data_IF_592179630506
#
_entry.id   IF_592179630506
#
_cell.length_a   1.000
_cell.length_b   1.000
_cell.length_c   1.000
_cell.angle_alpha   90.00
_cell.angle_beta   90.00
_cell.angle_gamma   90.00
#
_symmetry.space_group_name_H-M   'P 1'
#
loop_
_entity.id
_entity.type
_entity.pdbx_description
1 polymer ?
#
# COMPACT_ATOMS: atom_id res chain seq x y z
N UNK A 1 -14.56 -1.01 4.20
CA UNK A 1 -13.26 -1.80 5.01
C UNK A 1 -13.07 -1.05 6.49
N UNK A 2 -13.37 0.01 6.78
CA UNK A 2 -13.00 0.12 8.42
C UNK A 2 -14.13 -0.29 9.28
N UNK A 3 -15.82 -0.24 8.80
CA UNK A 3 -16.68 -0.29 9.64
C UNK A 3 -15.96 -2.77 10.29
N UNK A 4 -15.52 -2.95 9.27
CA UNK A 4 -14.97 -4.58 9.93
C UNK A 4 -13.97 -4.51 11.34
N UNK A 5 -13.54 -3.42 11.21
CA UNK A 5 -12.61 -3.35 12.52
C UNK A 5 -13.30 -3.05 13.69
N UNK A 6 -14.66 -2.41 13.77
CA UNK A 6 -15.57 -2.36 14.66
C UNK A 6 -16.53 -3.49 14.95
N UNK A 7 -16.80 -4.38 14.39
CA UNK A 7 -17.32 -5.96 14.24
C UNK A 7 -16.77 -7.20 15.33
N UNK A 8 -17.69 -7.14 15.58
CA UNK A 8 -17.38 -8.79 16.61
C UNK A 8 -16.60 -9.87 16.14
N UNK A 9 -16.05 -10.68 16.56
CA UNK A 9 -15.87 -12.49 15.49
C UNK A 9 -17.22 -12.83 14.97
N UNK A 10 -17.89 -12.87 15.40
CA UNK A 10 -19.22 -13.44 14.67
C UNK A 10 -19.62 -12.25 13.63
N UNK A 11 -19.91 -11.27 14.24
CA UNK A 11 -20.53 -10.54 12.94
C UNK A 11 -19.48 -10.69 11.80
N UNK A 12 -18.51 -10.35 11.83
CA UNK A 12 -17.24 -10.69 10.37
C UNK A 12 -17.43 -12.25 10.27
N UNK A 13 -17.66 -13.66 10.83
CA UNK A 13 -17.59 -14.02 10.44
C UNK A 13 -19.16 -14.76 9.59
N UNK A 14 -20.14 -14.40 10.34
CA UNK A 14 -21.55 -13.79 9.07
C UNK A 14 -20.96 -12.72 7.50
N UNK A 15 -20.48 -11.72 7.87
CA UNK A 15 -19.81 -11.03 6.67
C UNK A 15 -19.28 -11.96 5.61
N UNK A 16 -18.30 -12.64 6.48
CA UNK A 16 -17.57 -13.89 5.22
C UNK A 16 -18.52 -14.56 4.57
N UNK A 17 -19.18 -15.45 5.72
CA UNK A 17 -20.34 -16.48 5.06
C UNK A 17 -21.65 -15.76 3.76
N UNK A 18 -21.72 -14.65 4.15
CA UNK A 18 -22.80 -13.82 3.05
C UNK A 18 -21.86 -13.70 1.89
N UNK A 19 -20.55 -13.56 1.71
CA UNK A 19 -19.96 -12.96 0.89
C UNK A 19 -19.85 -14.46 0.29
N UNK A 20 -19.28 -15.65 0.51
CA UNK A 20 -19.23 -16.96 -0.08
C UNK A 20 -20.68 -17.48 -0.27
N UNK A 21 -21.69 -17.09 -0.15
CA UNK A 21 -23.15 -17.96 -0.82
C UNK A 21 -23.40 -16.87 -1.92
N UNK A 22 -22.46 -15.53 -2.02
CA UNK A 22 -22.86 -14.93 -2.92
C UNK A 22 -21.93 -14.95 -4.10
N UNK A 23 -20.84 -15.91 -3.91
CA UNK A 23 -19.63 -16.14 -5.20
C UNK A 23 -18.91 -15.13 -5.27
N UNK A 24 -18.77 -14.57 -4.34
CA UNK A 24 -17.93 -13.47 -4.22
C UNK A 24 -16.47 -14.01 -4.52
N UNK A 25 -15.35 -13.52 -5.13
CA UNK A 25 -14.05 -14.52 -5.25
C UNK A 25 -13.34 -13.81 -3.81
N UNK A 26 -12.27 -14.97 -3.28
CA UNK A 26 -11.52 -14.76 -2.17
C UNK A 26 -11.13 -13.49 -2.46
N UNK A 27 -11.06 -12.94 -0.82
CA UNK A 27 -10.33 -12.15 -0.89
C UNK A 27 -8.64 -11.72 -1.25
N UNK A 28 -8.26 -12.62 -1.47
CA UNK A 28 -7.01 -13.04 -1.69
C UNK A 28 -6.64 -13.89 -2.76
N UNK A 29 -6.27 -13.22 -4.14
CA UNK A 29 -6.29 -13.81 -5.07
C UNK A 29 -5.14 -14.91 -5.18
N UNK A 30 -5.19 -16.51 -5.64
CA UNK A 30 -4.11 -17.35 -5.80
C UNK A 30 -2.73 -16.64 -5.67
N UNK A 31 -2.04 -16.87 -5.13
CA UNK A 31 -0.20 -16.48 -5.02
C UNK A 31 0.16 -17.75 -6.15
N UNK A 32 0.71 -17.63 -7.38
CA UNK A 32 1.57 -18.97 -7.89
C UNK A 32 2.98 -18.07 -7.65
N UNK A 33 3.30 -19.40 -7.26
CA UNK A 33 4.75 -19.37 -6.91
C UNK A 33 5.87 -19.89 -8.27
N UNK A 34 5.25 -20.65 -9.08
CA UNK A 34 6.14 -20.43 -10.85
C UNK A 34 5.49 -19.76 -11.48
N UNK A 35 6.57 -19.33 -12.18
CA UNK A 35 6.81 -18.21 -13.06
C UNK A 35 7.70 -17.07 -12.82
N UNK A 36 7.20 -15.81 -13.90
CA UNK A 36 7.55 -14.37 -13.67
C UNK A 36 6.84 -13.94 -12.86
N UNK A 37 7.52 -13.75 -11.72
CA UNK A 37 6.45 -12.48 -9.79
C UNK A 37 6.40 -11.20 -10.12
N UNK A 38 5.80 -11.24 -11.39
CA UNK A 38 4.81 -9.86 -11.83
C UNK A 38 3.85 -9.53 -10.33
N UNK A 39 3.99 -8.40 -9.87
CA UNK A 39 3.24 -8.11 -8.92
C UNK A 39 1.91 -6.67 -9.11
N UNK A 40 0.92 -6.58 -8.90
CA UNK A 40 0.40 -5.40 -8.46
C UNK A 40 0.15 -5.26 -7.22
N UNK A 41 1.09 -4.07 -6.67
CA UNK A 41 1.61 -3.67 -5.24
C UNK A 41 0.70 -2.37 -5.23
N UNK A 42 0.18 -2.58 -3.90
CA UNK A 42 -1.08 -1.26 -3.84
C UNK A 42 -1.03 -0.75 -2.08
N UNK A 43 -0.90 0.54 -1.76
CA UNK A 43 -0.90 1.12 -0.45
C UNK A 43 -1.52 2.19 -0.49
N UNK A 44 -1.94 2.57 0.83
CA UNK A 44 -2.91 3.31 1.12
C UNK A 44 -2.91 4.16 2.54
N UNK A 45 -2.62 5.64 2.21
CA UNK A 45 -2.55 6.21 3.30
C UNK A 45 -3.76 5.82 4.75
N UNK A 46 -3.21 6.06 5.87
CA UNK A 46 -4.09 5.73 6.91
C UNK A 46 -5.61 6.58 6.53
N UNK A 47 -6.99 5.48 6.67
CA UNK A 47 -8.10 5.71 6.13
C UNK A 47 -8.24 6.17 4.81
N UNK A 48 -7.21 6.14 4.24
CA UNK A 48 -7.50 7.00 2.66
C UNK A 48 -7.44 8.29 2.70
N UNK A 49 -6.56 8.64 3.54
CA UNK A 49 -6.77 10.35 3.81
C UNK A 49 -5.44 10.35 2.60
N UNK A 50 -5.89 12.19 2.21
CA UNK A 50 -5.48 12.70 1.19
C UNK A 50 -3.84 13.37 1.90
N UNK A 51 -3.06 12.91 2.01
CA UNK A 51 -1.95 13.72 2.51
C UNK A 51 -0.89 14.04 1.25
N UNK A 52 -0.93 13.50 0.49
CA UNK A 52 0.21 13.80 -0.82
C UNK A 52 -0.87 14.98 -1.48
N UNK A 53 -1.07 16.04 -1.00
CA UNK A 53 -1.78 17.07 -1.30
C UNK A 53 -1.46 18.01 -2.19
N UNK A 54 0.06 18.33 -2.50
CA UNK A 54 0.77 18.68 -3.16
C UNK A 54 1.52 18.47 -4.09
N UNK A 55 1.87 19.44 -4.85
CA UNK A 55 2.60 18.69 -6.43
C UNK A 55 3.86 17.75 -5.82
N UNK A 56 4.85 18.80 -4.87
CA UNK A 56 5.95 18.66 -4.38
C UNK A 56 6.24 17.14 -3.50
N UNK A 57 4.94 17.16 -2.75
CA UNK A 57 4.74 15.76 -1.88
C UNK A 57 4.68 14.64 -3.21
N UNK A 58 3.86 14.76 -4.05
CA UNK A 58 3.75 13.53 -5.14
C UNK A 58 5.10 13.38 -5.93
N UNK A 59 5.57 14.62 -6.64
CA UNK A 59 6.78 13.93 -6.87
C UNK A 59 7.92 13.90 -6.36
N UNK A 60 7.92 14.12 -5.08
CA UNK A 60 8.91 13.53 -3.93
C UNK A 60 9.14 12.11 -3.55
N UNK A 61 7.27 11.84 -3.28
CA UNK A 61 7.03 10.54 -3.34
C UNK A 61 7.13 9.32 -4.23
N UNK A 62 6.84 9.77 -5.14
CA UNK A 62 6.92 9.02 -6.74
C UNK A 62 8.37 8.91 -7.07
N UNK A 63 9.58 9.91 -7.31
CA UNK A 63 10.64 9.42 -6.80
C UNK A 63 11.15 8.70 -6.07
N UNK A 64 11.17 8.79 -4.79
CA UNK A 64 11.30 8.20 -4.05
C UNK A 64 10.86 6.67 -4.40
N UNK A 65 9.99 6.69 -4.75
CA UNK A 65 9.55 4.85 -4.82
C UNK A 65 10.02 4.16 -6.46
N UNK A 66 10.42 5.18 -7.62
CA UNK A 66 10.61 4.84 -8.32
C UNK A 66 12.06 4.05 -8.53
N UNK A 67 13.17 4.66 -7.79
CA UNK A 67 14.33 4.86 -7.67
C UNK A 67 14.66 3.69 -6.28
N UNK A 68 13.70 3.38 -5.39
CA UNK A 68 14.14 2.10 -4.05
C UNK A 68 13.63 0.84 -4.75
N UNK A 69 12.51 0.72 -6.08
CA UNK A 69 12.16 -0.13 -6.13
C UNK A 69 13.44 -0.81 -7.18
N UNK A 70 14.12 0.10 -8.23
CA UNK A 70 14.93 0.26 -8.91
C UNK A 70 16.58 -0.66 -8.44
N UNK A 71 16.78 0.40 -7.41
CA UNK A 71 18.02 0.94 -7.21
C UNK A 71 18.18 -0.07 -5.37
N UNK A 72 17.57 0.00 -4.94
CA UNK A 72 17.58 -0.13 -3.69
C UNK A 72 17.40 -1.79 -3.15
N UNK A 73 16.34 -2.16 -3.92
CA UNK A 73 15.73 -3.56 -3.97
C UNK A 73 15.90 -4.25 -5.08
N UNK A 74 16.68 -4.01 -5.90
CA UNK A 74 17.47 -4.26 -7.57
C UNK A 74 15.68 -5.21 -7.93
N UNK A 75 14.60 -4.22 -7.92
CA UNK A 75 13.25 -4.72 -8.58
C UNK A 75 13.05 -4.28 -10.40
N UNK A 76 12.36 -5.18 -10.80
CA UNK A 76 11.79 -4.18 -11.86
C UNK A 76 10.81 -3.33 -11.98
N UNK A 77 10.22 -2.49 -12.35
CA UNK A 77 9.27 -1.56 -12.36
C UNK A 77 9.30 -1.41 -13.75
N UNK A 78 7.55 -1.67 -14.04
CA UNK A 78 6.64 -1.77 -14.89
C UNK A 78 6.09 -0.55 -15.57
N UNK A 79 4.88 -0.49 -14.31
CA UNK A 79 3.89 0.77 -14.31
C UNK A 79 3.70 0.89 -12.87
N UNK A 80 3.55 2.64 -12.58
CA UNK A 80 3.43 2.84 -11.71
C UNK A 80 2.36 3.98 -11.71
N UNK A 81 1.68 4.33 -10.87
CA UNK A 81 0.51 5.54 -10.33
C UNK A 81 0.56 5.96 -8.81
N UNK A 82 0.81 7.31 -8.17
CA UNK A 82 0.95 7.98 -6.93
C UNK A 82 -0.25 8.85 -7.16
N UNK A 83 -1.10 8.86 -6.24
CA UNK A 83 -2.45 9.28 -5.72
C UNK A 83 -2.24 10.42 -4.39
N UNK A 84 -3.16 11.25 -4.48
CA UNK A 84 -2.82 11.81 -2.79
C UNK A 84 -3.08 11.02 -1.59
N UNK A 85 -3.70 10.02 -1.67
CA UNK A 85 -4.16 9.07 -0.62
C UNK A 85 -3.56 7.81 -0.71
N UNK A 86 -3.45 7.25 -1.98
CA UNK A 86 -2.53 5.41 -2.30
C UNK A 86 -1.73 5.84 -3.86
N UNK A 87 -0.97 4.36 -3.63
CA UNK A 87 -0.33 4.28 -5.07
C UNK A 87 -0.19 2.90 -5.41
N UNK A 88 -0.29 2.31 -6.74
CA UNK A 88 -0.30 1.39 -7.51
C UNK A 88 1.58 1.41 -8.12
N UNK A 89 1.85 -0.31 -8.12
CA UNK A 89 3.17 -0.17 -8.87
C UNK A 89 2.69 -1.80 -9.57
N UNK A 90 3.06 -1.85 -10.63
CA UNK A 90 3.44 -3.26 -11.17
C UNK A 90 4.66 -3.43 -11.22
N UNK A 91 5.13 -4.57 -10.79
CA UNK A 91 6.76 -4.35 -10.46
C UNK A 91 7.52 -6.05 -10.27
N UNK A 92 8.28 -6.49 -10.91
CA UNK A 92 8.71 -7.49 -10.25
C UNK A 92 10.00 -6.96 -9.15
N UNK A 93 9.69 -7.84 -7.91
CA UNK A 93 10.22 -7.75 -6.89
C UNK A 93 10.38 -9.09 -6.38
N UNK A 94 11.53 -8.86 -5.17
CA UNK A 94 11.62 -10.08 -3.73
C UNK A 94 10.37 -9.27 -2.91
N UNK A 95 9.41 -9.97 -2.81
CA UNK A 95 8.12 -9.64 -1.69
C UNK A 95 8.85 -9.42 -0.28
N UNK A 96 9.77 -9.76 0.43
CA UNK A 96 10.36 -9.64 1.67
C UNK A 96 10.93 -8.84 1.58
N UNK A 97 12.13 -8.64 0.64
CA UNK A 97 12.87 -7.05 0.45
C UNK A 97 11.90 -5.53 0.43
N UNK A 98 10.69 -5.72 -0.73
CA UNK A 98 9.95 -4.87 -0.91
C UNK A 98 9.19 -4.41 0.22
N UNK A 99 8.76 -5.48 0.63
CA UNK A 99 7.92 -5.12 2.16
C UNK A 99 8.57 -4.31 3.53
N UNK A 100 10.19 -4.73 3.72
CA UNK A 100 11.07 -4.27 4.57
C UNK A 100 11.45 -2.88 4.39
N UNK A 101 11.10 -2.78 2.62
CA UNK A 101 12.04 -1.03 2.43
C UNK A 101 10.43 -0.26 2.00
N UNK A 102 9.50 -0.72 1.76
CA UNK A 102 8.46 0.30 1.78
C UNK A 102 8.30 0.38 3.19
N UNK A 103 8.06 -0.27 4.04
CA UNK A 103 7.72 0.29 5.31
C UNK A 103 8.55 1.11 6.01
N UNK A 104 10.00 1.21 5.63
CA UNK A 104 10.81 2.49 5.77
C UNK A 104 10.77 3.53 5.49
N UNK A 105 10.17 3.56 3.83
CA UNK A 105 9.88 4.75 2.77
C UNK A 105 8.66 5.38 3.82
N UNK A 106 7.54 4.44 3.82
CA UNK A 106 6.89 4.64 4.30
C UNK A 106 6.90 5.78 6.01
N UNK A 107 7.42 5.39 6.80
CA UNK A 107 7.76 5.48 8.12
C UNK A 107 8.51 6.82 8.26
N UNK A 108 9.74 7.18 7.12
CA UNK A 108 10.08 8.04 6.47
C UNK A 108 9.34 9.56 6.41
N UNK A 109 8.35 9.27 5.28
CA UNK A 109 7.92 9.76 4.61
C UNK A 109 6.41 10.45 5.77
N UNK A 110 5.98 9.78 6.62
CA UNK A 110 5.10 9.95 7.56
C UNK A 110 5.35 10.90 8.65
N UNK A 111 6.87 10.33 8.74
CA UNK A 111 7.69 11.65 9.73
C UNK A 111 7.62 12.61 9.52
N UNK A 112 8.03 13.34 7.95
CA UNK A 112 8.59 14.63 7.28
C UNK A 112 7.36 14.88 7.40
N UNK A 113 6.19 14.30 6.57
CA UNK A 113 4.87 15.07 6.52
C UNK A 113 4.30 15.66 7.39
N UNK A 114 4.24 14.86 8.83
CA UNK A 114 3.76 15.17 9.70
C UNK A 114 4.67 16.03 10.50
N UNK A 115 5.70 16.66 10.42
CA UNK A 115 6.65 17.54 10.81
C UNK A 115 6.42 19.04 10.05
N UNK A 116 5.82 18.66 8.58
CA UNK A 116 5.54 19.86 7.73
C UNK A 116 3.80 20.74 8.12
N UNK A 117 3.37 19.75 8.41
CA UNK A 117 1.78 19.53 8.50
C UNK A 117 1.59 20.43 10.01
N UNK A 118 2.56 20.24 10.98
CA UNK A 118 2.48 20.44 12.15
C UNK A 118 1.78 19.76 13.34
N UNK A 119 1.32 18.36 12.61
CA UNK A 119 0.81 17.43 13.39
C UNK A 119 2.06 16.09 13.74
N UNK A 120 2.49 16.13 14.66
CA UNK A 120 3.58 15.13 14.95
C UNK A 120 2.81 14.28 15.36
N UNK A 121 2.68 12.71 15.26
CA UNK A 121 2.26 11.95 15.71
C UNK A 121 1.06 10.86 14.90
N UNK A 122 0.22 12.18 13.77
CA UNK A 122 -0.91 11.37 12.85
C UNK A 122 -0.12 10.58 12.25
N UNK A 123 -0.90 9.13 11.85
CA UNK A 123 -1.16 8.03 11.38
C UNK A 123 -1.52 8.37 9.80
N UNK A 124 -0.07 8.33 9.34
CA UNK A 124 -0.05 8.04 7.91
C UNK A 124 -0.16 6.86 7.05
N UNK A 125 0.64 5.73 7.80
CA UNK A 125 0.60 4.28 7.38
C UNK A 125 -0.29 3.77 7.58
#
# INVERSE_FOLDING_TARGET
MYQYRRMTPEQRAAVVAERKTRGHPPHAPPHFEEGVSTHVLTAACFEHREILTTSNRLEEFAQALVRGVEQEINGKLYAWAVLPNHHHLVARVDLAAFRTWIGRLHNGKSTQWNREDGTPGRRVG
#
